data_IF_071942959763
#
_entry.id   IF_071942959763
#
_cell.length_a   1.000
_cell.length_b   1.000
_cell.length_c   1.000
_cell.angle_alpha   90.00
_cell.angle_beta   90.00
_cell.angle_gamma   90.00
#
_symmetry.space_group_name_H-M   'P 1'
#
loop_
_entity.id
_entity.type
_entity.pdbx_description
1 polymer ?
#
# COMPACT_ATOMS: atom_id res chain seq x y z
N UNK A 1 0.64 18.63 -3.15
CA UNK A 1 0.37 16.91 -3.69
C UNK A 1 0.19 15.97 -3.01
N UNK A 2 1.29 15.87 -2.25
CA UNK A 2 0.92 14.45 -1.46
C UNK A 2 -0.39 14.48 -0.32
N UNK A 3 -0.31 16.11 0.13
CA UNK A 3 -1.23 16.61 1.49
C UNK A 3 -2.76 17.13 0.61
N UNK A 4 -3.07 16.98 -0.88
CA UNK A 4 -4.12 16.66 -1.83
C UNK A 4 -5.36 16.19 -1.21
N UNK A 5 -6.18 16.64 -1.25
CA UNK A 5 -7.73 15.58 -0.74
C UNK A 5 -7.87 14.57 -1.54
N UNK A 6 -7.60 14.74 -2.72
CA UNK A 6 -7.37 13.99 -4.13
C UNK A 6 -6.26 12.50 -3.38
N UNK A 7 -5.07 12.90 -2.72
CA UNK A 7 -4.61 12.07 -2.27
C UNK A 7 -5.02 11.14 -0.71
N UNK A 8 -5.33 12.26 -0.11
CA UNK A 8 -6.04 11.80 1.24
C UNK A 8 -7.25 10.62 1.16
N UNK A 9 -7.93 10.75 0.22
CA UNK A 9 -8.70 10.40 -0.26
C UNK A 9 -8.80 8.69 -0.85
N UNK A 10 -7.55 8.53 -1.37
CA UNK A 10 -7.70 7.47 -2.07
C UNK A 10 -5.84 6.89 -1.53
N UNK A 11 -5.41 7.38 -0.40
CA UNK A 11 -3.80 7.45 0.03
C UNK A 11 -4.27 5.43 1.18
N UNK A 12 -5.33 5.06 1.36
CA UNK A 12 -5.50 4.08 2.27
C UNK A 12 -5.57 2.55 1.20
N UNK A 13 -5.80 2.88 -0.34
CA UNK A 13 -5.78 2.12 -1.46
C UNK A 13 -4.41 1.69 -1.55
N UNK A 14 -3.48 2.73 -1.44
CA UNK A 14 -2.17 2.25 -0.99
C UNK A 14 -1.41 1.94 -0.10
N UNK A 15 -2.09 1.89 1.05
CA UNK A 15 -1.49 1.07 2.05
C UNK A 15 -2.11 -0.30 2.19
N UNK A 16 -3.46 -0.39 1.52
CA UNK A 16 -3.30 -1.29 0.77
C UNK A 16 -2.82 -2.79 0.30
N UNK A 17 -1.87 -1.83 -0.16
CA UNK A 17 -0.67 -2.75 -1.36
C UNK A 17 0.54 -3.40 -1.09
N UNK A 18 1.02 -1.90 0.20
CA UNK A 18 2.17 -2.10 0.76
C UNK A 18 2.00 -2.57 2.14
N UNK A 19 0.93 -2.63 2.86
CA UNK A 19 0.78 -3.00 4.30
C UNK A 19 -0.18 -3.56 5.02
N UNK A 20 -1.32 -4.02 3.86
CA UNK A 20 -2.34 -4.49 4.44
C UNK A 20 -2.99 -5.48 3.36
N UNK A 21 -4.24 -5.95 3.24
CA UNK A 21 -4.58 -7.27 2.69
C UNK A 21 -4.29 -7.30 1.09
N UNK A 22 -3.92 -6.58 0.88
CA UNK A 22 -3.38 -6.72 -0.59
C UNK A 22 -1.99 -7.11 -1.03
N UNK A 23 -1.35 -7.18 0.04
CA UNK A 23 0.16 -7.61 -0.28
C UNK A 23 0.10 -8.65 -0.14
N UNK A 24 -0.33 -9.68 0.03
CA UNK A 24 -0.38 -11.06 -0.63
C UNK A 24 -1.16 -11.74 -0.42
N UNK A 25 -1.55 -13.10 -1.03
CA UNK A 25 -2.39 -14.03 -1.00
C UNK A 25 -3.12 -13.91 -2.78
N UNK A 26 -4.36 -14.32 -2.54
CA UNK A 26 -5.23 -14.16 -3.81
C UNK A 26 -5.61 -12.89 -4.75
N UNK A 27 -5.74 -11.90 -3.89
CA UNK A 27 -5.69 -10.46 -3.80
C UNK A 27 -4.95 -9.80 -4.10
N UNK A 28 -3.61 -10.40 -3.79
CA UNK A 28 -1.84 -9.68 -4.52
C UNK A 28 -2.09 -9.97 -6.01
N UNK A 29 -2.55 -11.08 -5.98
CA UNK A 29 -2.51 -11.52 -8.00
C UNK A 29 -3.46 -10.81 -8.41
N UNK A 30 -4.68 -10.32 -7.62
CA UNK A 30 -5.72 -9.77 -8.52
C UNK A 30 -4.92 -8.20 -8.64
N UNK A 31 -4.65 -8.00 -7.88
CA UNK A 31 -4.08 -6.37 -8.16
C UNK A 31 -3.16 -6.32 -8.80
N UNK A 32 -1.91 -7.34 -9.15
CA UNK A 32 -1.02 -6.93 -9.48
C UNK A 32 0.45 -6.75 -8.92
N UNK A 33 0.24 -7.52 -7.78
CA UNK A 33 1.28 -6.77 -6.75
C UNK A 33 1.87 -7.77 -6.22
N UNK A 34 2.57 -8.99 -6.74
CA UNK A 34 3.26 -10.14 -6.42
C UNK A 34 4.21 -9.93 -7.01
N UNK A 35 5.07 -9.79 -5.61
CA UNK A 35 6.97 -9.71 -5.70
C UNK A 35 7.75 -10.83 -5.76
N UNK A 36 8.73 -10.96 -5.97
CA UNK A 36 9.43 -12.62 -5.94
C UNK A 36 9.48 -13.01 -4.36
N UNK A 37 9.42 -14.39 -4.28
CA UNK A 37 8.81 -15.03 -2.51
C UNK A 37 10.28 -14.36 -1.70
N UNK A 38 11.07 -14.26 -2.18
CA UNK A 38 12.20 -14.35 -1.04
C UNK A 38 12.56 -12.37 -0.68
N UNK A 39 11.54 -11.64 -1.29
CA UNK A 39 10.94 -10.50 -1.11
C UNK A 39 9.97 -10.43 0.28
N UNK A 40 9.42 -11.43 0.77
CA UNK A 40 8.24 -11.65 1.37
C UNK A 40 9.09 -11.80 3.13
N UNK A 41 8.95 -11.32 4.05
CA UNK A 41 9.18 -11.67 5.71
C UNK A 41 8.92 -13.07 5.82
N UNK A 42 9.83 -13.64 6.79
CA UNK A 42 9.54 -15.40 6.19
C UNK A 42 10.24 -16.15 5.66
N UNK A 43 9.81 -15.88 4.39
CA UNK A 43 10.04 -16.47 3.35
C UNK A 43 11.19 -17.61 3.18
N UNK A 44 12.08 -17.88 3.83
CA UNK A 44 13.16 -18.74 4.19
C UNK A 44 13.70 -19.07 5.13
N UNK A 45 14.17 -19.51 6.27
CA UNK A 45 14.79 -19.97 7.23
C UNK A 45 16.28 -19.73 6.72
N UNK A 46 17.34 -19.18 7.25
CA UNK A 46 18.67 -19.21 6.65
C UNK A 46 19.74 -20.24 7.49
N UNK A 47 19.21 -20.66 8.31
CA UNK A 47 19.64 -21.35 9.55
C UNK A 47 19.21 -22.80 9.35
N UNK A 48 18.51 -23.23 8.13
CA UNK A 48 18.28 -24.72 7.99
C UNK A 48 18.89 -24.91 6.10
N UNK A 49 19.68 -23.67 5.77
CA UNK A 49 20.74 -23.86 4.64
C UNK A 49 22.01 -24.55 4.75
N UNK A 50 22.01 -25.85 4.24
CA UNK A 50 23.55 -26.26 4.45
C UNK A 50 24.15 -25.75 3.95
N UNK A 51 23.70 -25.90 2.73
CA UNK A 51 25.18 -25.26 1.67
C UNK A 51 25.44 -23.51 1.94
N UNK A 52 26.71 -23.30 2.24
CA UNK A 52 27.35 -21.81 2.59
C UNK A 52 27.23 -21.08 1.01
N UNK A 53 27.11 -21.52 0.07
CA UNK A 53 27.00 -20.99 -1.17
C UNK A 53 25.83 -20.53 -1.04
N UNK A 54 24.60 -21.64 -1.11
CA UNK A 54 23.28 -21.10 -1.45
C UNK A 54 23.22 -20.16 -0.38
N UNK A 55 23.30 -20.01 0.72
CA UNK A 55 22.64 -19.49 1.77
C UNK A 55 23.73 -17.72 1.43
N UNK A 56 24.74 -17.77 1.29
CA UNK A 56 25.46 -16.41 0.74
C UNK A 56 24.53 -15.93 -0.10
N UNK A 57 24.40 -16.97 -1.54
CA UNK A 57 23.54 -16.20 -2.57
C UNK A 57 22.04 -15.97 -1.94
N UNK A 58 21.19 -16.31 -1.25
CA UNK A 58 19.99 -15.96 -0.68
C UNK A 58 20.45 -14.56 -0.04
N UNK A 59 21.29 -14.42 1.10
CA UNK A 59 21.42 -13.16 2.42
C UNK A 59 21.55 -12.12 0.66
N UNK A 60 22.53 -12.23 -0.14
CA UNK A 60 22.65 -11.35 -1.26
C UNK A 60 21.62 -11.25 -2.05
N UNK A 61 20.88 -11.65 -2.42
CA UNK A 61 19.42 -12.00 -2.82
C UNK A 61 18.44 -10.71 -2.33
N UNK A 62 18.47 -11.75 -0.53
CA UNK A 62 17.36 -10.01 0.17
C UNK A 62 18.21 -9.06 0.64
N UNK A 63 19.23 -8.64 0.85
CA UNK A 63 19.74 -7.47 0.98
C UNK A 63 19.95 -6.94 -0.33
N UNK A 64 20.14 -6.96 -1.66
CA UNK A 64 20.23 -5.87 -2.71
C UNK A 64 19.04 -5.86 -3.81
N UNK A 65 18.02 -7.02 -3.59
CA UNK A 65 17.03 -7.12 -4.38
C UNK A 65 15.39 -6.69 -3.89
N UNK A 66 15.40 -6.07 -3.06
CA UNK A 66 14.05 -5.69 -2.45
C UNK A 66 13.54 -6.45 -1.08
N UNK A 67 13.05 -5.43 0.08
CA UNK A 67 12.50 -6.26 0.88
C UNK A 67 11.21 -5.55 0.92
N UNK A 68 10.12 -6.07 0.94
CA UNK A 68 8.50 -6.21 1.01
C UNK A 68 8.74 -5.46 2.79
N UNK A 69 7.52 -4.71 3.10
CA UNK A 69 7.48 -4.32 4.66
C UNK A 69 6.37 -5.10 4.71
N UNK A 70 6.47 -5.56 6.33
CA UNK A 70 5.82 -6.66 7.25
C UNK A 70 4.09 -5.83 6.85
N UNK A 71 3.19 -7.19 6.90
CA UNK A 71 2.06 -6.90 6.36
C UNK A 71 1.22 -6.82 7.86
N UNK A 72 0.40 -5.46 7.98
CA UNK A 72 0.37 -5.26 9.50
C UNK A 72 -1.57 -5.59 9.76
N UNK A 73 -2.06 -5.41 8.29
CA UNK A 73 -3.26 -5.62 8.22
C UNK A 73 -3.97 -6.84 7.36
N UNK A 74 -4.84 -7.23 7.54
CA UNK A 74 -5.40 -8.63 7.05
C UNK A 74 -6.99 -7.68 6.67
N UNK A 75 -7.40 -6.80 7.06
CA UNK A 75 -8.58 -6.45 6.63
C UNK A 75 -8.57 -5.21 5.72
N UNK A 76 -9.30 -4.42 4.87
CA UNK A 76 -9.55 -2.89 4.51
C UNK A 76 -9.06 -1.54 5.11
N UNK A 77 -8.23 -1.42 4.63
CA UNK A 77 -7.80 0.23 5.43
C UNK A 77 -9.04 0.86 5.64
N UNK A 78 -9.26 1.97 6.54
CA UNK A 78 -10.22 2.51 6.66
C UNK A 78 -9.69 4.07 5.64
N UNK A 79 -10.50 4.49 5.18
CA UNK A 79 -10.91 5.45 4.22
C UNK A 79 -10.09 6.61 5.19
N UNK A 80 -9.39 7.86 5.02
CA UNK A 80 -9.58 8.81 5.84
C UNK A 80 -11.13 9.49 5.48
N UNK A 81 -11.78 10.06 6.95
CA UNK A 81 -12.63 11.08 6.50
C UNK A 81 -12.39 12.19 6.02
N UNK A 82 -12.74 12.42 4.73
CA UNK A 82 -12.61 13.51 3.68
C UNK A 82 -13.40 14.23 3.16
N UNK A 83 -13.57 15.86 3.21
CA UNK A 83 -14.70 15.96 3.09
C UNK A 83 -15.09 15.96 1.16
N UNK A 84 -14.41 15.22 0.56
CA UNK A 84 -15.01 14.97 -0.48
C UNK A 84 -15.43 13.14 -0.36
N UNK A 85 -15.30 12.87 0.46
CA UNK A 85 -15.87 10.95 1.09
C UNK A 85 -17.63 11.53 1.49
N UNK A 86 -17.65 13.20 1.76
CA UNK A 86 -18.78 13.46 2.64
C UNK A 86 -19.65 14.20 1.79
N UNK A 87 -18.88 14.41 0.37
CA UNK A 87 -19.95 14.91 -0.39
C UNK A 87 -19.44 14.78 -2.19
N UNK A 88 -19.68 13.60 -2.69
CA UNK A 88 -19.50 13.17 -3.55
C UNK A 88 -19.69 14.11 -5.01
N UNK A 89 -20.83 14.99 -4.61
CA UNK A 89 -20.86 16.41 -5.45
C UNK A 89 -20.07 17.35 -6.09
N UNK A 90 -19.31 17.17 -5.50
CA UNK A 90 -18.43 18.26 -5.27
C UNK A 90 -17.00 17.71 -6.64
N UNK A 91 -17.61 16.76 -7.30
CA UNK A 91 -16.86 16.29 -8.35
C UNK A 91 -16.53 17.39 -10.00
N UNK A 92 -18.03 17.92 -9.70
CA UNK A 92 -18.65 19.40 -10.87
C UNK A 92 -18.44 20.40 -10.24
N UNK A 93 -18.16 20.99 -9.26
CA UNK A 93 -17.96 22.47 -8.98
C UNK A 93 -16.83 22.96 -9.06
N UNK A 94 -16.84 24.01 -10.16
CA UNK A 94 -15.72 24.98 -10.91
C UNK A 94 -15.09 25.91 -9.31
N UNK A 95 -14.16 25.84 -9.81
CA UNK A 95 -13.24 26.46 -8.79
C UNK A 95 -13.76 28.00 -8.00
N UNK A 96 -14.90 28.47 -8.39
CA UNK A 96 -15.63 29.79 -8.02
C UNK A 96 -16.87 29.03 -7.03
N UNK A 97 -17.21 27.92 -7.01
CA UNK A 97 -18.08 27.86 -6.57
C UNK A 97 -17.53 27.00 -5.00
N UNK A 98 -16.55 26.68 -4.93
CA UNK A 98 -16.01 26.37 -3.58
C UNK A 98 -15.62 26.96 -2.82
N UNK A 99 -15.57 28.54 -3.16
CA UNK A 99 -15.44 29.75 -2.34
C UNK A 99 -16.47 29.93 -2.00
N UNK A 100 -17.98 29.45 -2.58
CA UNK A 100 -19.12 30.11 -1.97
C UNK A 100 -19.30 29.43 -0.06
N UNK A 101 -19.54 27.72 -1.16
CA UNK A 101 -19.92 26.37 -0.12
C UNK A 101 -18.91 26.66 1.34
N UNK A 102 -17.67 27.24 1.65
CA UNK A 102 -16.89 27.58 2.91
C UNK A 102 -16.99 28.75 3.53
N UNK A 103 -17.71 29.63 2.71
CA UNK A 103 -18.28 30.77 3.80
C UNK A 103 -19.53 31.29 4.29
N UNK A 104 -20.10 29.80 4.21
CA UNK A 104 -21.63 29.68 4.68
C UNK A 104 -21.21 28.52 5.97
N UNK A 105 -20.80 27.97 5.98
CA UNK A 105 -20.36 26.86 7.47
C UNK A 105 -19.84 27.32 8.44
#
# INVERSE_FOLDING_TARGET
ALESEFVSCHLHHWIDFIFGYKQRGSEAVRAVDVFYYLAYESAVNLDSITNPTDRTAIETQIRNFGQAPAQLLTELHPPINSAMNLTPMMYNVTPEDVSMIMKFS
#
